data_IF_213806792251
#
_entry.id   IF_213806792251
#
_cell.length_a   1.000
_cell.length_b   1.000
_cell.length_c   1.000
_cell.angle_alpha   90.00
_cell.angle_beta   90.00
_cell.angle_gamma   90.00
#
_symmetry.space_group_name_H-M   'P 1'
#
loop_
_entity.id
_entity.type
_entity.pdbx_description
1 polymer ?
#
# COMPACT_ATOMS: atom_id res chain seq x y z
N UNK A 1 10.63 -24.55 16.29
CA UNK A 1 11.13 -25.38 15.43
C UNK A 1 10.83 -25.84 14.16
N UNK A 2 9.71 -25.13 13.86
CA UNK A 2 9.49 -25.60 12.10
C UNK A 2 10.41 -25.00 11.12
N UNK A 3 10.92 -23.94 11.42
CA UNK A 3 11.81 -23.32 10.71
C UNK A 3 13.46 -24.09 10.71
N UNK A 4 13.85 -24.71 11.74
CA UNK A 4 15.18 -25.46 11.48
C UNK A 4 14.77 -26.21 10.44
N UNK A 5 13.95 -27.58 10.93
CA UNK A 5 13.30 -28.28 9.83
C UNK A 5 13.48 -28.37 8.93
N UNK A 6 12.57 -27.06 8.14
CA UNK A 6 12.89 -26.73 6.90
C UNK A 6 14.60 -26.37 6.30
N UNK A 7 15.12 -25.81 7.09
CA UNK A 7 16.27 -25.28 6.80
C UNK A 7 17.10 -26.38 6.30
N UNK A 8 16.55 -27.90 6.90
CA UNK A 8 17.68 -29.14 6.18
C UNK A 8 17.29 -29.61 5.15
N UNK A 9 15.90 -29.32 4.78
CA UNK A 9 15.71 -29.51 3.14
C UNK A 9 15.38 -28.16 2.25
N UNK A 10 16.23 -27.97 1.96
CA UNK A 10 16.41 -26.48 1.33
C UNK A 10 15.45 -26.80 -0.20
N UNK A 11 16.33 -27.60 -0.76
CA UNK A 11 15.58 -28.38 -2.64
C UNK A 11 14.18 -28.52 -2.76
N UNK A 12 13.46 -29.26 -1.28
CA UNK A 12 11.63 -29.65 -1.44
C UNK A 12 11.57 -27.79 -1.15
N UNK A 13 12.01 -27.09 -0.34
CA UNK A 13 11.36 -25.66 -0.21
C UNK A 13 11.41 -24.93 -1.62
N UNK A 14 12.38 -25.10 -2.30
CA UNK A 14 12.84 -24.19 -3.36
C UNK A 14 11.32 -24.43 -4.25
N UNK A 15 11.69 -26.04 -4.39
CA UNK A 15 10.32 -26.76 -4.96
C UNK A 15 8.94 -26.20 -5.05
N UNK A 16 9.01 -26.35 -3.21
CA UNK A 16 7.44 -26.17 -2.60
C UNK A 16 7.32 -24.71 -3.29
N UNK A 17 7.96 -23.55 -2.95
CA UNK A 17 8.18 -21.98 -3.36
C UNK A 17 7.64 -22.06 -5.25
N UNK A 18 8.36 -22.26 -5.79
CA UNK A 18 8.29 -22.31 -6.93
C UNK A 18 6.59 -22.79 -7.44
N UNK A 19 6.12 -23.88 -6.84
CA UNK A 19 5.06 -24.38 -6.76
C UNK A 19 3.87 -23.65 -6.85
N UNK A 20 4.13 -22.95 -5.27
CA UNK A 20 2.93 -21.66 -5.10
C UNK A 20 3.24 -20.52 -5.46
N UNK A 21 4.37 -20.39 -6.11
CA UNK A 21 4.23 -19.05 -7.29
C UNK A 21 3.78 -19.19 -8.49
N UNK A 22 3.74 -20.19 -8.96
CA UNK A 22 2.85 -20.91 -10.06
C UNK A 22 1.33 -20.74 -10.06
N UNK A 23 0.90 -21.26 -8.50
CA UNK A 23 0.10 -21.32 -8.27
C UNK A 23 -0.87 -19.95 -8.14
N UNK A 24 0.17 -19.27 -7.52
CA UNK A 24 -0.67 -17.57 -7.29
C UNK A 24 -0.69 -16.86 -8.22
N UNK A 25 0.03 -17.38 -9.36
CA UNK A 25 -0.09 -16.37 -10.64
C UNK A 25 -1.43 -17.05 -11.45
N UNK A 26 -1.65 -18.19 -11.46
CA UNK A 26 -2.73 -19.18 -12.36
C UNK A 26 -4.06 -18.30 -11.59
N UNK A 27 -3.92 -18.29 -10.49
CA UNK A 27 -5.02 -17.66 -9.24
C UNK A 27 -5.35 -16.54 -9.43
N UNK A 28 -4.12 -15.78 -9.55
CA UNK A 28 -4.48 -14.20 -10.13
C UNK A 28 -4.77 -13.90 -10.91
N UNK A 29 -4.98 -14.68 -12.41
CA UNK A 29 -5.23 -14.78 -13.52
C UNK A 29 -6.91 -14.99 -13.64
N UNK A 30 -7.34 -16.20 -12.83
CA UNK A 30 -8.68 -16.27 -12.96
C UNK A 30 -9.39 -15.68 -11.86
N UNK A 31 -8.61 -14.86 -11.08
CA UNK A 31 -9.53 -14.19 -10.65
C UNK A 31 -9.58 -12.67 -11.39
N UNK A 32 -8.96 -12.02 -11.87
CA UNK A 32 -8.60 -11.43 -12.64
C UNK A 32 -9.83 -11.54 -14.02
N UNK A 33 -10.11 -12.64 -14.86
CA UNK A 33 -11.07 -12.84 -15.53
C UNK A 33 -12.35 -12.86 -15.35
N UNK A 34 -12.60 -13.87 -14.21
CA UNK A 34 -14.06 -13.64 -13.56
C UNK A 34 -14.21 -12.16 -12.74
N UNK A 35 -13.52 -11.47 -12.58
CA UNK A 35 -14.21 -10.38 -11.69
C UNK A 35 -13.78 -8.71 -12.63
N UNK A 36 -13.54 -9.28 -13.92
CA UNK A 36 -13.36 -8.40 -15.38
C UNK A 36 -13.94 -7.34 -15.15
N UNK A 37 -15.38 -7.26 -14.64
CA UNK A 37 -16.65 -6.01 -14.45
C UNK A 37 -16.40 -5.36 -13.31
N UNK A 38 -15.29 -5.65 -11.88
CA UNK A 38 -15.56 -5.24 -10.79
C UNK A 38 -14.04 -4.45 -10.54
N UNK A 39 -12.86 -5.30 -11.69
CA UNK A 39 -11.56 -4.27 -11.26
C UNK A 39 -11.66 -3.04 -11.88
N UNK A 40 -11.73 -2.18 -11.88
CA UNK A 40 -11.70 -0.68 -12.53
C UNK A 40 -10.20 -0.04 -12.71
N UNK A 41 -9.28 -0.05 -13.36
CA UNK A 41 -8.06 0.35 -13.40
C UNK A 41 -8.08 1.77 -13.98
N UNK A 42 -8.92 2.56 -13.39
CA UNK A 42 -9.41 4.12 -13.93
C UNK A 42 -8.09 4.70 -13.66
N UNK A 43 -7.58 5.44 -13.81
CA UNK A 43 -6.20 6.70 -13.74
C UNK A 43 -6.89 8.02 -13.61
N UNK A 44 -7.08 8.98 -12.72
CA UNK A 44 -7.93 10.20 -12.92
C UNK A 44 -6.62 11.08 -13.21
N UNK A 45 -6.39 11.91 -14.00
CA UNK A 45 -5.59 12.96 -14.71
C UNK A 45 -5.65 14.16 -13.65
N UNK A 46 -4.61 15.25 -12.82
CA UNK A 46 -4.77 16.83 -12.67
C UNK A 46 -5.54 17.20 -13.39
N UNK A 47 -6.75 17.86 -12.83
CA UNK A 47 -7.79 18.80 -13.05
C UNK A 47 -9.10 17.80 -13.09
N UNK A 48 -9.43 16.25 -13.22
CA UNK A 48 -10.02 15.50 -13.37
C UNK A 48 -11.25 15.84 -11.80
N UNK A 49 -12.54 15.82 -12.27
CA UNK A 49 -13.62 15.93 -11.33
C UNK A 49 -14.15 14.70 -10.92
N UNK A 50 -13.91 14.54 -9.51
CA UNK A 50 -14.15 13.06 -8.87
C UNK A 50 -14.96 13.26 -7.22
N UNK A 51 -15.51 12.22 -7.44
CA UNK A 51 -16.17 12.05 -6.02
C UNK A 51 -15.27 11.55 -5.16
N UNK A 52 -15.46 11.59 -4.02
CA UNK A 52 -14.87 10.41 -2.44
C UNK A 52 -15.93 9.92 -1.90
N UNK A 53 -15.54 8.56 -1.81
CA UNK A 53 -16.28 7.79 -0.92
C UNK A 53 -16.16 7.62 0.49
N UNK A 54 -17.40 8.56 1.44
CA UNK A 54 -16.88 8.30 2.57
C UNK A 54 -17.18 7.14 3.38
N UNK A 55 -15.61 6.84 4.27
CA UNK A 55 -15.73 5.90 5.04
C UNK A 55 -15.78 5.58 6.22
N UNK A 56 -15.71 7.04 6.25
CA UNK A 56 -15.91 6.97 8.10
C UNK A 56 -17.28 6.66 8.53
N UNK A 57 -17.91 7.58 7.74
CA UNK A 57 -19.48 7.27 7.79
C UNK A 57 -20.66 5.73 7.53
N UNK A 58 -18.95 4.99 6.28
CA UNK A 58 -20.53 3.70 6.11
C UNK A 58 -20.78 2.47 7.30
N UNK A 59 -19.39 2.72 8.92
CA UNK A 59 -19.51 1.60 9.51
C UNK A 59 -20.32 2.02 10.39
N UNK A 60 -20.76 3.56 10.70
CA UNK A 60 -21.80 4.31 11.78
C UNK A 60 -22.77 3.59 11.70
N UNK A 61 -23.96 3.61 12.81
CA UNK A 61 -24.97 3.39 12.64
C UNK A 61 -26.29 4.29 12.53
N UNK A 62 -25.82 5.50 12.03
CA UNK A 62 -26.52 6.14 11.55
C UNK A 62 -25.92 6.60 10.05
N UNK A 63 -25.33 5.85 9.30
CA UNK A 63 -25.34 5.69 8.34
C UNK A 63 -25.94 6.33 7.08
N UNK A 64 -27.11 5.93 6.94
CA UNK A 64 -28.81 5.60 6.58
C UNK A 64 -28.77 7.44 6.51
N UNK A 65 -28.37 8.47 6.84
CA UNK A 65 -28.76 9.49 6.98
C UNK A 65 -27.58 10.50 6.24
N UNK A 66 -26.28 10.10 6.47
CA UNK A 66 -25.26 10.74 5.81
C UNK A 66 -24.74 10.20 4.42
N UNK A 67 -24.27 11.84 3.98
CA UNK A 67 -23.76 11.50 2.86
C UNK A 67 -22.51 10.25 2.22
N UNK A 68 -22.99 9.57 1.14
CA UNK A 68 -22.29 8.21 0.77
C UNK A 68 -20.88 9.10 0.22
N UNK A 69 -20.89 10.28 -0.57
CA UNK A 69 -20.04 11.03 -1.25
C UNK A 69 -19.60 11.88 -0.73
N UNK A 70 -18.56 12.51 -0.51
CA UNK A 70 -18.32 13.66 -0.44
C UNK A 70 -17.97 14.26 -1.41
N UNK A 71 -18.59 15.82 -2.05
CA UNK A 71 -18.65 16.75 -3.26
C UNK A 71 -17.76 16.31 -4.20
N UNK A 72 -17.73 17.18 -5.23
CA UNK A 72 -16.78 16.93 -6.63
C UNK A 72 -15.59 17.79 -5.71
N UNK A 73 -14.69 17.08 -5.93
CA UNK A 73 -13.26 17.48 -5.98
C UNK A 73 -12.37 17.26 -6.96
N UNK A 74 -11.47 17.89 -7.08
CA UNK A 74 -10.45 18.37 -8.35
C UNK A 74 -9.50 17.69 -8.27
N UNK A 75 -8.53 16.56 -8.66
CA UNK A 75 -7.45 15.61 -8.49
C UNK A 75 -6.32 16.95 -9.02
N UNK A 76 -5.61 17.29 -7.52
CA UNK A 76 -4.39 17.99 -7.88
C UNK A 76 -3.11 17.18 -8.46
N UNK A 77 -2.92 15.82 -8.21
CA UNK A 77 -1.59 15.31 -8.15
C UNK A 77 -2.09 13.58 -7.62
N UNK A 78 -1.37 12.23 -8.22
CA UNK A 78 -1.01 11.33 -7.98
C UNK A 78 0.13 10.77 -7.13
N UNK A 79 0.04 10.17 -6.47
CA UNK A 79 1.24 9.89 -5.84
C UNK A 79 1.94 8.80 -6.59
N UNK A 80 3.35 8.54 -5.64
CA UNK A 80 3.84 7.28 -6.11
C UNK A 80 3.12 5.82 -5.97
N UNK A 81 2.34 6.11 -4.48
CA UNK A 81 1.76 5.25 -3.95
C UNK A 81 0.73 4.57 -4.29
N UNK A 82 -0.49 5.60 -5.58
CA UNK A 82 -1.27 5.36 -6.32
C UNK A 82 -2.18 6.20 -6.29
N UNK A 83 -1.98 6.70 -4.72
CA UNK A 83 -2.98 7.91 -3.85
C UNK A 83 -3.09 8.87 -4.60
N UNK A 84 -4.40 9.49 -4.70
CA UNK A 84 -4.71 11.28 -4.77
C UNK A 84 -4.64 12.21 -3.66
N UNK A 85 -3.76 13.52 -3.89
CA UNK A 85 -4.00 14.60 -3.51
C UNK A 85 -5.61 15.57 -4.06
N UNK A 86 -6.43 15.60 -3.51
CA UNK A 86 -7.32 16.50 -3.70
C UNK A 86 -7.57 17.81 -3.32
N UNK A 87 -7.95 18.96 -4.24
CA UNK A 87 -8.75 20.27 -3.22
C UNK A 87 -10.35 20.07 -3.67
N UNK A 88 -11.10 20.85 -2.83
CA UNK A 88 -12.17 21.41 -3.15
C UNK A 88 -12.64 22.52 -4.25
N UNK A 89 -13.73 22.32 -4.96
CA UNK A 89 -13.32 23.53 -6.19
C UNK A 89 -13.38 25.39 -5.09
N UNK A 90 -13.00 25.32 -4.05
CA UNK A 90 -12.61 26.72 -3.81
C UNK A 90 -11.21 26.84 -3.82
N UNK A 91 -10.74 25.58 -4.37
CA UNK A 91 -8.79 26.07 -4.25
C UNK A 91 -8.31 24.80 -2.88
N UNK A 92 -9.40 24.82 -2.04
CA UNK A 92 -8.58 23.85 -0.47
C UNK A 92 -7.82 22.50 -1.07
N UNK A 93 -6.73 22.87 -0.13
CA UNK A 93 -6.19 21.40 -0.38
C UNK A 93 -6.74 20.55 1.13
N UNK A 94 -7.06 19.50 0.34
CA UNK A 94 -7.28 18.16 1.12
C UNK A 94 -5.54 17.68 2.16
N UNK A 95 -5.27 18.05 3.24
CA UNK A 95 -3.96 17.23 3.68
C UNK A 95 -3.90 15.55 4.03
N UNK A 96 -4.94 15.15 3.98
CA UNK A 96 -4.87 13.60 3.91
C UNK A 96 -4.95 13.31 2.34
N UNK A 97 -3.90 12.63 2.10
CA UNK A 97 -3.86 11.13 0.91
C UNK A 97 -5.48 10.37 0.80
N UNK A 98 -5.61 10.58 -0.78
CA UNK A 98 -6.96 9.78 -0.78
C UNK A 98 -6.99 8.25 -1.58
N UNK A 99 -7.03 7.16 -0.40
CA UNK A 99 -6.76 6.14 -2.12
C UNK A 99 -7.38 5.68 -2.81
N UNK A 100 -7.07 5.30 -4.04
CA UNK A 100 -7.41 4.82 -5.26
C UNK A 100 -8.96 4.21 -5.35
N UNK A 101 -9.20 3.21 -4.50
CA UNK A 101 -10.04 2.66 -4.21
C UNK A 101 -11.53 3.51 -3.93
N UNK A 102 -11.36 4.69 -3.36
CA UNK A 102 -12.54 5.45 -2.61
C UNK A 102 -12.59 6.61 -3.41
N UNK A 103 -11.97 7.02 -5.03
CA UNK A 103 -12.13 7.85 -6.03
C UNK A 103 -12.86 7.39 -7.25
N UNK A 104 -13.88 8.25 -7.57
CA UNK A 104 -14.66 7.54 -8.66
C UNK A 104 -14.99 8.62 -9.57
N UNK A 105 -15.45 8.89 -10.70
CA UNK A 105 -15.33 9.88 -11.59
C UNK A 105 -16.88 10.65 -10.93
N UNK A 106 -16.94 11.95 -11.52
CA UNK A 106 -18.02 12.73 -11.41
C UNK A 106 -18.51 13.57 -12.57
N UNK A 107 -19.41 12.63 -12.78
CA UNK A 107 -20.32 13.00 -14.19
C UNK A 107 -20.85 14.40 -14.16
N UNK A 108 -19.77 15.69 -14.32
CA UNK A 108 -20.76 16.48 -14.61
C UNK A 108 -21.96 16.60 -15.08
N UNK A 109 -22.86 17.64 -14.77
CA UNK A 109 -24.59 17.96 -15.95
C UNK A 109 -24.22 18.75 -17.20
N UNK A 110 -22.93 19.98 -16.56
CA UNK A 110 -22.64 20.64 -17.42
C UNK A 110 -21.19 20.63 -17.71
N UNK A 111 -20.75 21.45 -18.88
CA UNK A 111 -19.24 21.08 -18.78
C UNK A 111 -18.76 22.42 -18.14
N UNK A 112 -17.70 21.79 -17.15
CA UNK A 112 -17.14 22.60 -16.52
C UNK A 112 -15.65 22.75 -16.87
N UNK A 113 -15.44 23.91 -17.55
CA UNK A 113 -13.68 23.70 -18.39
C UNK A 113 -12.86 24.22 -17.48
N UNK A 114 -11.62 23.79 -17.03
CA UNK A 114 -10.95 24.22 -15.77
C UNK A 114 -9.87 24.68 -17.19
N UNK A 115 -9.15 26.03 -15.90
CA UNK A 115 -8.17 26.46 -16.62
C UNK A 115 -6.55 25.46 -17.01
N UNK A 116 -5.87 25.42 -17.51
CA UNK A 116 -4.57 24.88 -18.23
C UNK A 116 -3.73 24.47 -17.16
N UNK A 117 -3.68 26.02 -16.37
CA UNK A 117 -3.04 26.60 -15.06
C UNK A 117 -4.13 26.45 -14.06
N UNK A 118 -4.69 25.84 -13.68
CA UNK A 118 -5.24 25.50 -12.01
C UNK A 118 -4.44 25.48 -10.87
N UNK A 119 -3.12 25.02 -10.96
CA UNK A 119 -2.10 25.38 -9.83
C UNK A 119 -1.92 26.62 -9.54
N UNK A 120 -2.22 27.63 -10.22
CA UNK A 120 -2.41 29.24 -9.64
C UNK A 120 -3.75 29.10 -8.48
N UNK A 121 -4.71 28.79 -8.67
CA UNK A 121 -6.48 28.66 -8.07
C UNK A 121 -5.59 28.13 -6.44
N UNK A 122 -5.09 27.00 -6.80
CA UNK A 122 -4.59 26.16 -5.66
C UNK A 122 -4.46 26.56 -4.25
N UNK A 123 -4.92 26.69 -3.09
CA UNK A 123 -4.06 27.62 -1.76
C UNK A 123 -3.08 26.44 -1.39
N UNK A 124 -2.21 26.15 -1.94
CA UNK A 124 -0.86 25.45 -2.07
C UNK A 124 0.35 25.43 -2.67
N UNK A 125 1.60 25.22 -1.85
CA UNK A 125 2.38 25.34 -2.32
C UNK A 125 3.02 23.94 -3.11
N UNK A 126 4.04 24.76 -3.96
CA UNK A 126 4.47 22.82 -4.57
C UNK A 126 5.10 22.26 -3.38
N UNK A 127 5.95 22.72 -2.10
CA UNK A 127 6.92 21.91 -1.76
C UNK A 127 5.53 21.59 -0.01
N UNK A 128 4.55 22.21 0.10
CA UNK A 128 3.23 21.68 0.96
C UNK A 128 2.93 20.09 -0.20
N UNK A 129 2.67 20.18 -0.88
CA UNK A 129 2.26 19.34 -2.04
C UNK A 129 3.21 17.81 -2.00
N UNK A 130 4.52 18.39 -1.77
CA UNK A 130 5.30 16.98 -1.71
C UNK A 130 5.64 17.15 -0.40
N UNK A 131 5.15 17.54 0.76
CA UNK A 131 5.33 17.16 2.20
C UNK A 131 4.09 16.18 2.17
N UNK A 132 2.80 16.52 1.86
CA UNK A 132 1.65 15.68 1.28
C UNK A 132 2.00 14.25 0.89
N UNK A 133 2.38 14.47 0.04
CA UNK A 133 2.84 13.32 -1.24
C UNK A 133 3.59 12.20 0.11
N UNK A 134 4.91 12.78 0.49
CA UNK A 134 6.23 12.29 1.68
C UNK A 134 5.77 11.74 2.81
N UNK A 135 4.48 12.46 3.08
CA UNK A 135 3.88 11.58 4.36
C UNK A 135 3.53 10.04 4.61
N UNK A 136 4.85 9.71 5.54
CA UNK A 136 3.99 8.26 5.49
C UNK A 136 4.81 7.45 4.79
N UNK A 137 5.26 7.93 4.46
CA UNK A 137 6.50 7.13 2.99
C UNK A 137 8.02 6.40 4.15
N UNK A 138 7.40 5.37 5.17
CA UNK A 138 8.38 4.71 5.84
C UNK A 138 9.70 4.35 3.90
N UNK A 139 10.58 5.49 4.02
CA UNK A 139 11.92 4.66 4.05
C UNK A 139 12.22 3.52 4.58
N UNK A 140 11.72 2.02 3.74
CA UNK A 140 11.90 0.60 4.32
C UNK A 140 13.41 1.08 4.65
N UNK A 141 14.02 0.66 5.83
CA UNK A 141 14.78 0.60 6.48
C UNK A 141 15.77 -0.75 5.79
N UNK A 142 16.78 -0.19 5.43
CA UNK A 142 17.49 -1.71 4.51
C UNK A 142 17.53 -2.97 5.61
N UNK A 143 16.52 -3.94 5.17
CA UNK A 143 16.05 -4.81 5.92
C UNK A 143 17.09 -5.93 5.69
N UNK A 144 17.70 -5.69 6.79
CA UNK A 144 18.46 -6.59 7.29
C UNK A 144 17.46 -7.29 8.24
N UNK A 145 17.25 -8.10 7.82
CA UNK A 145 16.23 -9.63 8.84
C UNK A 145 17.12 -10.06 9.93
N UNK A 146 17.56 -9.38 11.01
CA UNK A 146 17.68 -9.50 12.11
C UNK A 146 17.29 -10.82 12.76
N UNK A 147 15.78 -11.23 12.51
CA UNK A 147 15.64 -12.37 12.47
C UNK A 147 16.01 -14.14 11.58
N UNK A 148 16.47 -13.66 10.85
CA UNK A 148 17.49 -14.67 10.17
C UNK A 148 18.61 -14.48 9.64
N UNK A 149 19.27 -13.87 10.30
CA UNK A 149 20.71 -13.55 11.41
C UNK A 149 21.75 -15.14 11.29
N UNK A 150 22.48 -15.51 10.55
CA UNK A 150 22.57 -16.83 11.06
C UNK A 150 22.40 -18.49 9.92
N UNK A 151 21.03 -17.46 9.30
CA UNK A 151 20.34 -18.22 8.23
C UNK A 151 20.71 -18.04 6.84
N UNK A 152 22.13 -19.17 6.24
CA UNK A 152 22.23 -18.36 5.14
C UNK A 152 21.57 -19.37 4.10
N UNK A 153 20.74 -18.53 3.31
CA UNK A 153 19.19 -19.11 2.26
C UNK A 153 20.12 -18.58 1.10
N UNK A 154 21.33 -17.82 0.48
CA UNK A 154 21.99 -18.12 -0.32
C UNK A 154 23.18 -19.02 -0.45
N UNK A 155 23.52 -19.96 -1.22
CA UNK A 155 23.98 -20.70 -1.50
C UNK A 155 25.76 -20.33 -1.83
N UNK A 156 26.03 -19.24 -1.12
CA UNK A 156 27.01 -18.62 -1.03
C UNK A 156 27.93 -18.96 0.51
N UNK A 157 29.45 -19.83 0.30
CA UNK A 157 30.16 -20.33 1.23
C UNK A 157 29.88 -21.50 2.26
N UNK A 158 30.17 -22.47 2.10
CA UNK A 158 30.70 -23.75 3.00
C UNK A 158 30.03 -23.86 4.47
N UNK A 159 29.81 -25.27 4.08
CA UNK A 159 29.61 -25.93 5.97
C UNK A 159 30.42 -25.20 7.05
N UNK A 160 30.50 -24.46 7.68
CA UNK A 160 31.44 -24.13 8.75
C UNK A 160 30.37 -25.03 10.32
N UNK A 161 31.51 -25.87 9.89
CA UNK A 161 30.61 -26.54 11.51
C UNK A 161 31.42 -26.13 12.66
N UNK A 162 31.00 -24.67 13.02
CA UNK A 162 31.62 -24.39 14.51
C UNK A 162 31.20 -25.07 15.64
N UNK A 163 31.59 -25.10 17.01
CA UNK A 163 30.87 -26.21 18.15
C UNK A 163 30.59 -24.86 18.54
N UNK A 164 28.95 -25.86 19.25
CA UNK A 164 28.32 -25.58 19.77
C UNK A 164 28.82 -25.74 21.55
N UNK A 165 29.02 -24.29 21.60
CA UNK A 165 29.71 -24.22 23.21
C UNK A 165 28.45 -24.26 24.17
N UNK A 166 28.71 -24.93 25.19
CA UNK A 166 27.85 -25.36 26.34
C UNK A 166 27.40 -23.80 27.21
N UNK A 167 25.94 -23.52 26.73
CA UNK A 167 25.67 -22.34 28.04
C UNK A 167 25.50 -23.13 29.17
N UNK A 168 26.26 -23.50 30.05
CA UNK A 168 26.17 -23.45 31.57
C UNK A 168 24.91 -22.80 32.23
N UNK A 169 23.74 -24.05 32.88
CA UNK A 169 22.81 -23.70 33.59
C UNK A 169 23.21 -23.04 34.61
N UNK A 170 22.85 -21.33 35.14
CA UNK A 170 22.52 -21.25 36.25
C UNK A 170 21.54 -21.13 36.94
N UNK A 171 21.23 -22.53 37.44
CA UNK A 171 20.18 -22.43 38.91
C UNK A 171 20.70 -22.16 39.81
N UNK A 172 20.77 -21.30 40.98
CA UNK A 172 20.95 -20.94 42.14
C UNK A 172 19.46 -19.54 42.75
N UNK A 173 18.48 -20.07 43.01
CA UNK A 173 18.28 -20.12 44.47
C UNK A 173 18.06 -18.38 44.95
N UNK A 174 17.02 -18.05 45.25
CA UNK A 174 16.26 -17.20 46.36
C UNK A 174 15.44 -17.64 47.03
N UNK A 175 15.54 -17.40 48.46
CA UNK A 175 15.12 -18.57 49.31
C UNK A 175 14.05 -17.21 49.83
#
# INVERSE_FOLDING_TARGET
>A
YRAKALAKHRQHVAEMRERVTLEKVKRVAKYELSHRHKISGRMYKPGDLVLIRNSQVSSSLNSKMQPRYLGPMIVVRRTKGGSYIVCELDGSVNHNKIGAFRVIPYFARERIDLPEHFSTLIDASNEELDEIENTGVEERPNARDYYFEGVNLDGSSADDSGDLEEIEDLSEEEA
#
